data_IF_875054809427
#
_entry.id   IF_875054809427
#
_cell.length_a   1.000
_cell.length_b   1.000
_cell.length_c   1.000
_cell.angle_alpha   90.00
_cell.angle_beta   90.00
_cell.angle_gamma   90.00
#
_symmetry.space_group_name_H-M   'P 1'
#
loop_
_entity.id
_entity.type
_entity.pdbx_description
1 polymer ?
#
# COMPACT_ATOMS: atom_id res chain seq x y z
N UNK A 1 10.25 -13.82 -16.29
CA UNK A 1 9.46 -14.64 -16.44
C UNK A 1 9.15 -14.72 -18.03
N UNK A 2 8.38 -13.40 -18.86
CA UNK A 2 7.88 -13.76 -20.46
C UNK A 2 9.32 -14.22 -21.21
N UNK A 3 10.28 -14.24 -20.82
CA UNK A 3 11.39 -14.62 -22.20
C UNK A 3 11.84 -15.89 -21.86
N UNK A 4 10.68 -16.99 -20.99
CA UNK A 4 10.82 -18.14 -20.34
C UNK A 4 9.59 -18.72 -21.05
N UNK A 5 8.63 -17.96 -21.49
CA UNK A 5 7.53 -18.78 -21.45
C UNK A 5 7.12 -19.04 -23.17
N UNK A 6 6.77 -20.15 -23.10
CA UNK A 6 6.58 -21.10 -24.72
C UNK A 6 5.68 -20.27 -25.21
N UNK A 7 5.60 -19.93 -26.90
CA UNK A 7 5.22 -19.30 -28.01
C UNK A 7 3.74 -19.10 -27.76
N UNK A 8 2.99 -20.10 -27.22
CA UNK A 8 1.96 -20.67 -27.26
C UNK A 8 0.99 -19.96 -25.71
N UNK A 9 1.94 -19.88 -25.05
CA UNK A 9 1.23 -19.33 -23.52
C UNK A 9 1.35 -17.57 -23.12
N UNK A 10 -0.04 -17.58 -22.99
CA UNK A 10 -0.84 -16.13 -22.67
C UNK A 10 -0.11 -15.47 -21.49
N UNK A 11 0.90 -14.97 -20.92
CA UNK A 11 1.20 -14.12 -19.84
C UNK A 11 0.02 -12.66 -19.74
N UNK A 12 -1.15 -12.63 -18.34
CA UNK A 12 -1.51 -11.62 -17.77
C UNK A 12 -1.52 -11.61 -16.44
N UNK A 13 -0.77 -10.17 -15.62
CA UNK A 13 -0.68 -10.46 -14.71
C UNK A 13 -2.07 -9.67 -13.68
N UNK A 14 -2.16 -10.57 -12.61
CA UNK A 14 -3.37 -9.96 -12.04
C UNK A 14 -2.75 -9.81 -10.55
N UNK A 15 -3.76 -8.37 -9.86
CA UNK A 15 -3.30 -8.22 -8.48
C UNK A 15 -3.75 -7.90 -7.49
N UNK A 16 -4.91 -9.10 -7.26
CA UNK A 16 -6.14 -9.10 -6.19
C UNK A 16 -5.45 -8.37 -4.82
N UNK A 17 -6.23 -7.37 -4.43
CA UNK A 17 -5.92 -6.18 -3.53
C UNK A 17 -6.95 -7.26 -2.21
N UNK A 18 -6.05 -8.39 -2.26
CA UNK A 18 -7.00 -9.26 -1.16
C UNK A 18 -5.59 -9.74 -0.44
N UNK A 19 -5.81 -9.83 1.16
CA UNK A 19 -4.69 -10.58 2.00
C UNK A 19 -4.14 -9.88 3.33
N UNK A 20 -3.55 -10.83 3.77
CA UNK A 20 -3.65 -10.39 5.40
C UNK A 20 -1.90 -9.77 6.10
N UNK A 21 -1.44 -10.13 6.64
CA UNK A 21 0.29 -9.77 7.22
C UNK A 21 0.90 -10.91 7.44
N UNK A 22 -0.20 -12.08 7.44
CA UNK A 22 0.18 -13.49 7.20
C UNK A 22 0.29 -14.33 6.19
N UNK A 23 1.38 -14.97 5.95
CA UNK A 23 1.46 -15.78 4.30
C UNK A 23 1.08 -16.97 4.72
N UNK A 24 0.97 -18.14 3.65
CA UNK A 24 0.50 -19.68 3.54
C UNK A 24 -0.85 -19.85 3.37
N UNK A 25 -1.21 -20.92 2.63
CA UNK A 25 -2.36 -21.13 2.03
C UNK A 25 -2.97 -21.85 3.57
N UNK A 26 -2.76 -22.00 4.86
CA UNK A 26 -3.84 -22.13 5.47
C UNK A 26 -3.97 -21.50 6.09
N UNK A 27 -3.83 -19.91 5.80
CA UNK A 27 -4.59 -18.62 5.36
C UNK A 27 -5.68 -17.93 4.99
N UNK A 28 -5.43 -18.80 3.90
CA UNK A 28 -6.35 -18.99 2.66
C UNK A 28 -8.10 -18.74 3.29
N UNK A 29 -9.13 -18.14 2.35
CA UNK A 29 -10.35 -18.14 3.56
C UNK A 29 -11.35 -18.00 2.04
N UNK A 30 -12.83 -18.64 1.60
CA UNK A 30 -13.29 -19.14 1.21
C UNK A 30 -13.97 -17.35 0.05
N UNK A 31 -14.02 -16.51 1.12
CA UNK A 31 -14.51 -15.04 1.07
C UNK A 31 -13.45 -14.24 0.85
N UNK A 32 -12.01 -14.97 0.37
CA UNK A 32 -10.76 -13.77 0.65
C UNK A 32 -11.06 -12.64 -0.72
N UNK A 33 -11.81 -12.89 -1.79
CA UNK A 33 -11.82 -12.37 -3.29
C UNK A 33 -12.93 -11.27 -2.69
N UNK A 34 -14.14 -11.88 -2.14
CA UNK A 34 -14.88 -11.33 -2.13
C UNK A 34 -15.45 -9.45 -1.90
N UNK A 35 -15.74 -9.09 -2.62
CA UNK A 35 -16.00 -7.60 -2.94
C UNK A 35 -14.74 -6.89 -2.99
N UNK A 36 -13.39 -7.50 -3.51
CA UNK A 36 -12.26 -7.02 -3.55
C UNK A 36 -12.08 -6.44 -4.89
N UNK A 37 -11.11 -5.38 -4.66
CA UNK A 37 -10.47 -5.32 -6.10
C UNK A 37 -9.48 -6.22 -6.76
N UNK A 38 -9.56 -6.86 -7.64
CA UNK A 38 -8.78 -7.35 -8.66
C UNK A 38 -8.07 -6.56 -9.73
N UNK A 39 -6.80 -6.20 -9.87
CA UNK A 39 -6.30 -5.59 -10.93
C UNK A 39 -5.98 -6.27 -11.91
N UNK A 40 -6.33 -6.26 -13.33
CA UNK A 40 -5.68 -7.15 -14.44
C UNK A 40 -4.67 -5.72 -15.43
N UNK A 41 -3.59 -6.31 -15.76
CA UNK A 41 -2.37 -5.59 -15.96
C UNK A 41 -2.45 -5.97 -17.79
N UNK A 42 -2.97 -4.46 -18.19
CA UNK A 42 -3.15 -4.98 -19.84
C UNK A 42 -1.62 -3.86 -20.35
N UNK A 43 -1.10 -4.79 -20.97
CA UNK A 43 0.33 -4.19 -22.27
C UNK A 43 -0.36 -4.06 -23.44
N UNK A 44 0.57 -3.44 -24.81
CA UNK A 44 0.23 -3.49 -25.80
C UNK A 44 0.08 -4.71 -26.63
N UNK A 45 0.58 -5.40 -26.23
CA UNK A 45 0.47 -6.99 -26.84
C UNK A 45 -0.51 -7.79 -25.98
N UNK A 46 -1.52 -7.64 -25.09
CA UNK A 46 -2.53 -8.23 -24.32
C UNK A 46 -3.41 -8.61 -25.35
N UNK A 47 -3.96 -9.55 -25.65
CA UNK A 47 -5.20 -10.23 -26.43
C UNK A 47 -6.31 -10.21 -25.58
N UNK A 48 -7.45 -9.30 -26.13
CA UNK A 48 -8.63 -9.00 -25.51
C UNK A 48 -9.06 -9.94 -24.99
N UNK A 49 -9.62 -11.61 -25.92
CA UNK A 49 -10.22 -12.56 -25.24
C UNK A 49 -9.64 -13.02 -24.45
N UNK A 50 -8.30 -13.37 -23.83
CA UNK A 50 -7.72 -13.86 -22.79
C UNK A 50 -7.64 -12.90 -21.10
N UNK A 51 -7.55 -11.36 -22.36
CA UNK A 51 -7.80 -10.59 -21.06
C UNK A 51 -9.61 -10.61 -20.35
N UNK A 52 -10.54 -10.80 -21.33
CA UNK A 52 -12.15 -11.77 -20.70
C UNK A 52 -12.15 -12.48 -20.07
N UNK A 53 -11.57 -13.44 -20.27
CA UNK A 53 -11.61 -14.78 -20.02
C UNK A 53 -10.64 -14.31 -18.34
N UNK A 54 -9.80 -13.47 -17.94
CA UNK A 54 -9.59 -13.76 -17.06
C UNK A 54 -10.29 -12.46 -15.77
N UNK A 55 -10.34 -11.32 -16.79
CA UNK A 55 -11.60 -10.74 -16.01
C UNK A 55 -12.82 -11.60 -15.57
N UNK A 56 -13.38 -12.82 -16.20
CA UNK A 56 -14.58 -13.34 -15.74
C UNK A 56 -14.56 -13.96 -15.19
N UNK A 57 -12.93 -14.93 -14.58
CA UNK A 57 -12.62 -15.93 -13.62
C UNK A 57 -12.79 -14.76 -12.20
N UNK A 58 -11.80 -13.60 -12.71
CA UNK A 58 -12.11 -12.95 -10.66
C UNK A 58 -13.27 -12.51 -10.93
N UNK A 59 -14.53 -11.87 -11.51
CA UNK A 59 -15.78 -11.74 -10.95
C UNK A 59 -16.54 -12.79 -10.67
N UNK A 60 -16.19 -14.27 -11.10
CA UNK A 60 -16.44 -15.38 -10.37
C UNK A 60 -16.48 -15.56 -9.05
N UNK A 61 -15.05 -15.55 -8.73
CA UNK A 61 -14.49 -15.62 -7.88
C UNK A 61 -15.07 -14.44 -6.47
N UNK A 62 -15.83 -13.25 -7.44
CA UNK A 62 -16.57 -12.56 -6.18
C UNK A 62 -16.02 -10.83 -6.41
N UNK A 63 -14.71 -10.72 -7.04
CA UNK A 63 -13.68 -9.20 -7.60
C UNK A 63 -14.34 -8.62 -8.04
N UNK A 64 -13.99 -7.15 -7.71
CA UNK A 64 -14.16 -6.25 -8.57
C UNK A 64 -13.04 -6.31 -9.43
N UNK A 65 -13.32 -6.02 -10.71
CA UNK A 65 -12.33 -6.11 -11.75
C UNK A 65 -12.29 -4.55 -12.33
N UNK A 66 -10.74 -4.03 -12.02
CA UNK A 66 -10.56 -2.93 -12.99
C UNK A 66 -8.85 -3.61 -13.57
N UNK A 67 -8.83 -2.98 -14.99
CA UNK A 67 -7.90 -2.72 -16.25
C UNK A 67 -7.09 -1.47 -16.40
N UNK A 68 -5.79 -1.86 -15.67
CA UNK A 68 -4.56 -0.88 -16.07
C UNK A 68 -3.61 -1.02 -16.70
N UNK A 69 -3.14 0.02 -17.22
CA UNK A 69 -1.56 -0.48 -17.49
C UNK A 69 -0.71 -0.80 -16.45
N UNK A 70 0.56 -1.51 -16.67
CA UNK A 70 2.04 -1.37 -15.76
C UNK A 70 1.99 -0.11 -14.75
N UNK A 71 2.40 0.83 -16.07
CA UNK A 71 2.78 2.17 -15.37
C UNK A 71 1.60 3.07 -14.52
N UNK A 72 0.44 2.64 -14.97
CA UNK A 72 -1.00 3.41 -13.79
C UNK A 72 -1.10 2.50 -12.61
N UNK A 73 -0.48 1.08 -12.58
CA UNK A 73 -0.39 0.36 -11.69
C UNK A 73 0.45 0.76 -10.59
N UNK A 74 1.84 0.59 -11.22
CA UNK A 74 2.90 1.35 -10.18
C UNK A 74 2.85 2.48 -9.56
N UNK A 75 2.42 3.36 -10.50
CA UNK A 75 2.23 4.72 -9.62
C UNK A 75 1.59 4.88 -8.31
N UNK A 76 0.24 4.14 -9.12
CA UNK A 76 -0.71 4.56 -7.82
C UNK A 76 -0.30 3.53 -6.40
N UNK A 77 -0.01 2.00 -7.04
CA UNK A 77 0.70 0.91 -5.48
C UNK A 77 1.93 2.24 -5.04
N UNK A 78 2.67 2.74 -5.87
CA UNK A 78 4.18 3.80 -4.90
C UNK A 78 3.45 4.55 -3.68
N UNK A 79 1.86 5.03 -3.85
CA UNK A 79 1.20 6.09 -2.87
C UNK A 79 0.84 4.91 -1.81
N UNK A 80 -0.47 3.97 -2.41
CA UNK A 80 -1.34 3.85 -1.77
C UNK A 80 -0.97 1.86 -1.09
N UNK A 81 0.07 1.87 -1.50
CA UNK A 81 1.03 0.46 -0.45
C UNK A 81 2.60 0.51 -0.40
N UNK A 82 2.87 1.43 -1.41
CA UNK A 82 4.65 1.08 -0.89
C UNK A 82 4.63 1.95 0.23
N UNK A 83 4.59 3.52 -0.23
CA UNK A 83 4.87 4.35 0.98
C UNK A 83 4.32 4.27 1.94
N UNK A 84 3.45 3.46 2.36
CA UNK A 84 2.65 3.49 4.24
C UNK A 84 3.53 2.26 4.78
N UNK A 85 3.97 1.26 4.12
CA UNK A 85 4.77 0.37 4.29
C UNK A 85 6.33 0.95 4.80
N UNK A 86 6.84 1.68 3.92
CA UNK A 86 8.16 1.98 3.99
C UNK A 86 7.85 3.16 5.32
N UNK A 87 6.85 4.01 5.33
CA UNK A 87 6.46 4.58 6.74
C UNK A 87 6.82 4.03 7.55
N UNK A 88 5.66 3.02 8.07
CA UNK A 88 5.85 1.94 8.83
C UNK A 88 6.74 1.30 9.79
N UNK A 89 7.91 0.69 8.52
CA UNK A 89 9.31 0.73 8.43
C UNK A 89 10.01 1.90 9.77
N UNK A 90 10.08 2.93 9.15
CA UNK A 90 10.59 4.05 8.72
C UNK A 90 10.61 4.69 10.48
N UNK A 91 9.03 4.76 10.89
CA UNK A 91 8.37 5.39 12.38
C UNK A 91 9.18 4.58 13.23
N UNK A 92 8.86 2.93 12.93
CA UNK A 92 9.98 2.14 13.94
C UNK A 92 11.04 2.63 14.20
N UNK A 93 11.95 2.48 13.17
CA UNK A 93 13.49 2.94 13.04
C UNK A 93 13.83 4.05 13.76
N UNK A 94 12.68 5.34 13.58
CA UNK A 94 12.88 6.09 14.08
C UNK A 94 12.67 6.19 15.82
N UNK A 95 12.00 5.38 16.47
CA UNK A 95 11.44 5.48 17.40
C UNK A 95 12.71 4.42 18.28
N UNK A 96 13.15 3.47 17.46
CA UNK A 96 14.44 2.86 18.18
C UNK A 96 15.46 3.87 17.96
N UNK A 97 15.91 4.52 16.93
CA UNK A 97 17.37 4.83 17.28
C UNK A 97 17.17 6.50 18.20
N UNK A 98 16.08 6.92 18.60
CA UNK A 98 15.70 7.74 19.92
C UNK A 98 16.03 7.15 20.84
N UNK A 99 15.19 5.83 21.63
CA UNK A 99 15.47 5.24 22.23
C UNK A 99 16.93 4.79 22.62
N UNK A 100 18.17 4.30 21.59
CA UNK A 100 19.32 4.10 22.03
C UNK A 100 20.42 5.49 21.99
N UNK A 101 19.83 6.51 21.99
CA UNK A 101 20.71 7.86 21.76
C UNK A 101 20.01 8.75 23.54
N UNK A 102 19.00 8.16 23.90
CA UNK A 102 18.47 8.87 24.79
C UNK A 102 18.18 7.84 26.36
N UNK A 103 18.29 6.24 26.10
CA UNK A 103 18.48 5.26 27.08
C UNK A 103 17.39 5.01 27.59
N UNK A 104 16.22 5.52 27.29
CA UNK A 104 14.66 5.57 27.41
C UNK A 104 13.87 3.82 26.35
N UNK A 105 13.36 3.28 27.86
CA UNK A 105 12.40 2.54 27.15
C UNK A 105 11.27 2.62 26.82
N UNK A 106 11.27 3.39 25.67
CA UNK A 106 9.96 4.19 24.87
C UNK A 106 9.33 3.25 24.03
N UNK A 107 9.73 2.39 23.77
CA UNK A 107 8.64 1.01 22.68
C UNK A 107 7.56 0.50 23.89
N UNK A 108 8.36 0.17 25.07
CA UNK A 108 7.25 0.14 26.69
C UNK A 108 6.04 0.79 26.93
N UNK A 109 6.34 1.91 26.16
CA UNK A 109 5.11 3.33 26.04
C UNK A 109 4.37 3.74 24.87
N UNK A 110 4.30 2.48 24.75
CA UNK A 110 3.65 1.99 22.71
C UNK A 110 1.92 2.01 23.04
N UNK A 111 1.08 3.22 23.10
CA UNK A 111 -0.15 3.22 22.50
C UNK A 111 -1.12 3.39 21.55
N UNK A 112 -1.85 3.18 21.10
CA UNK A 112 -2.80 2.34 19.98
C UNK A 112 -2.00 2.99 18.85
N UNK A 113 -1.45 4.53 19.16
CA UNK A 113 -0.92 4.90 17.54
C UNK A 113 0.23 4.22 16.94
N UNK A 114 1.13 4.18 17.84
CA UNK A 114 2.47 3.97 17.15
C UNK A 114 1.93 1.97 16.71
N UNK A 115 1.01 1.19 17.87
CA UNK A 115 0.86 -0.02 17.31
C UNK A 115 0.36 -0.16 16.04
N UNK A 116 -0.57 0.43 15.69
CA UNK A 116 -1.87 0.66 15.21
C UNK A 116 -0.76 0.51 13.64
N UNK A 117 -0.35 1.78 13.57
CA UNK A 117 0.79 2.15 12.65
C UNK A 117 1.91 0.98 12.23
N UNK A 118 2.67 0.40 13.05
CA UNK A 118 3.84 -0.49 13.07
C UNK A 118 3.16 -1.97 12.38
N UNK A 119 1.60 -2.31 12.78
CA UNK A 119 1.50 -3.34 12.30
C UNK A 119 1.73 -4.08 11.21
N UNK A 120 1.53 -2.76 9.87
CA UNK A 120 2.20 -4.04 8.60
C UNK A 120 3.87 -3.44 8.83
N UNK A 121 4.82 -2.80 9.85
CA UNK A 121 5.69 -2.94 9.57
C UNK A 121 6.46 -4.63 9.93
N UNK A 122 5.12 -5.27 10.32
CA UNK A 122 5.85 -6.94 10.60
C UNK A 122 5.59 -7.81 9.49
N UNK A 123 5.63 -7.08 8.12
CA UNK A 123 5.56 -7.90 6.81
C UNK A 123 6.51 -8.33 6.86
N UNK A 124 6.56 -9.38 5.61
CA UNK A 124 7.90 -9.91 5.16
C UNK A 124 9.68 -9.22 4.50
N UNK A 125 10.15 -9.18 4.91
CA UNK A 125 10.94 -8.13 4.62
C UNK A 125 11.34 -8.40 3.47
N UNK A 126 11.64 -9.82 2.95
CA UNK A 126 12.26 -9.89 1.66
C UNK A 126 11.45 -9.52 0.29
N UNK A 127 10.31 -9.78 0.64
CA UNK A 127 9.00 -9.29 -0.47
C UNK A 127 9.01 -7.82 -0.61
N UNK A 128 9.06 -7.01 0.92
CA UNK A 128 8.94 -5.64 0.55
C UNK A 128 10.18 -4.84 -0.17
N UNK A 129 11.53 -5.22 0.46
CA UNK A 129 13.01 -5.26 -0.39
C UNK A 129 12.34 -5.35 -1.86
N UNK A 130 12.09 -6.33 -2.45
CA UNK A 130 11.99 -6.39 -3.95
C UNK A 130 11.15 -5.97 -4.53
N UNK A 131 9.82 -5.46 -3.73
CA UNK A 131 9.06 -4.33 -3.83
C UNK A 131 9.24 -3.04 -4.40
N UNK A 132 10.33 -2.54 -3.26
CA UNK A 132 11.31 -1.15 -3.25
C UNK A 132 12.02 -1.41 -4.32
N UNK A 133 12.38 -2.28 -4.63
CA UNK A 133 13.37 -2.20 -5.96
C UNK A 133 13.36 -1.79 -6.98
N UNK A 134 11.95 -2.67 -7.43
CA UNK A 134 11.48 -3.18 -8.71
C UNK A 134 10.61 -2.01 -8.92
N UNK A 135 9.72 -1.10 -8.18
CA UNK A 135 9.05 0.20 -7.83
C UNK A 135 9.68 1.53 -7.74
N UNK A 136 11.28 1.64 -7.67
CA UNK A 136 12.56 2.27 -7.06
C UNK A 136 11.65 4.03 -7.25
N UNK A 137 11.71 4.12 -8.62
CA UNK A 137 11.50 5.25 -9.74
C UNK A 137 10.39 5.94 -8.89
N UNK A 138 9.35 5.32 -8.72
CA UNK A 138 7.95 5.72 -8.45
C UNK A 138 7.79 6.00 -6.98
N UNK A 139 8.53 5.32 -6.13
CA UNK A 139 8.53 5.33 -4.63
C UNK A 139 9.58 6.64 -3.84
N UNK A 140 10.87 6.50 -4.64
CA UNK A 140 11.54 7.39 -4.68
C UNK A 140 10.67 8.83 -5.16
N UNK A 141 10.15 9.53 -5.76
CA UNK A 141 9.10 10.51 -6.26
C UNK A 141 8.14 10.68 -4.89
N UNK A 142 7.85 9.53 -4.66
CA UNK A 142 6.47 9.64 -3.47
C UNK A 142 7.59 10.09 -2.22
N UNK A 143 8.41 9.20 -1.73
CA UNK A 143 9.43 9.49 -0.80
C UNK A 143 9.43 11.47 -0.26
N UNK A 144 9.96 11.87 -2.22
CA UNK A 144 10.33 13.28 -1.76
C UNK A 144 9.04 14.02 -1.96
N UNK A 145 8.00 13.62 -2.01
CA UNK A 145 6.50 14.69 -2.32
C UNK A 145 6.26 14.33 -0.19
N UNK A 146 6.83 13.35 0.31
CA UNK A 146 6.57 12.63 1.53
C UNK A 146 7.20 13.49 2.51
N UNK A 147 8.27 13.32 2.46
CA UNK A 147 9.22 14.77 2.42
C UNK A 147 8.81 16.08 2.48
N UNK A 148 8.93 16.58 1.74
CA UNK A 148 8.13 18.09 1.38
C UNK A 148 7.23 18.33 2.28
N UNK A 149 5.94 17.45 1.99
CA UNK A 149 5.00 17.77 3.22
C UNK A 149 5.13 17.63 4.56
N UNK A 150 5.85 16.68 4.97
CA UNK A 150 6.97 16.33 6.40
C UNK A 150 7.04 17.90 6.79
N UNK A 151 8.04 18.71 5.85
CA UNK A 151 8.65 19.71 6.16
C UNK A 151 7.86 20.88 6.78
N UNK A 152 6.57 20.34 5.54
CA UNK A 152 6.06 22.01 5.75
C UNK A 152 5.01 21.81 6.95
N UNK A 153 4.78 20.62 7.59
CA UNK A 153 4.17 20.74 8.62
C UNK A 153 5.28 21.09 10.09
N UNK A 154 6.52 20.24 10.05
CA UNK A 154 7.78 20.91 10.76
C UNK A 154 7.68 22.91 10.83
N UNK A 155 7.44 22.94 9.60
CA UNK A 155 7.42 24.70 9.70
C UNK A 155 6.43 25.69 10.38
N UNK A 156 5.11 24.61 10.25
CA UNK A 156 4.16 25.03 10.93
C UNK A 156 3.98 24.88 12.13
N UNK A 157 4.46 23.80 12.41
CA UNK A 157 4.26 23.30 14.20
C UNK A 157 5.49 24.57 14.64
N UNK A 158 6.96 24.82 13.99
CA UNK A 158 7.84 25.73 14.98
C UNK A 158 7.37 27.20 14.78
N UNK A 159 6.65 26.87 14.15
CA UNK A 159 6.00 28.74 13.80
C UNK A 159 4.77 29.23 14.98
N UNK A 160 4.38 27.84 15.33
CA UNK A 160 2.91 27.80 16.04
C UNK A 160 1.64 28.34 15.25
N UNK A 161 1.76 27.78 13.74
CA UNK A 161 1.14 28.60 12.47
C UNK A 161 -0.27 27.83 12.91
N UNK A 162 -1.33 28.14 13.59
CA UNK A 162 -2.21 27.75 13.94
C UNK A 162 -3.45 27.61 12.85
N UNK A 163 -3.64 28.73 11.69
CA UNK A 163 -4.77 28.73 10.73
C UNK A 163 -4.25 27.75 9.66
N UNK A 164 -3.18 27.50 9.44
CA UNK A 164 -2.03 26.22 8.41
C UNK A 164 -2.61 25.08 8.94
N UNK A 165 -1.48 24.78 10.34
CA UNK A 165 -2.53 23.32 10.61
C UNK A 165 -3.66 22.98 10.56
N UNK A 166 -4.41 23.55 11.25
CA UNK A 166 -6.37 23.53 11.25
C UNK A 166 -6.23 23.19 9.70
N UNK A 167 -6.08 23.77 8.68
CA UNK A 167 -6.74 23.85 7.43
C UNK A 167 -5.96 22.10 6.97
N UNK A 168 -4.70 22.44 7.41
CA UNK A 168 -4.24 21.00 6.67
C UNK A 168 -4.73 19.82 7.36
N UNK A 169 -4.90 19.39 8.73
CA UNK A 169 -6.36 18.69 9.47
C UNK A 169 -7.24 18.26 8.97
N UNK A 170 -7.62 19.36 9.04
CA UNK A 170 -9.26 19.11 8.41
C UNK A 170 -9.50 19.04 6.92
N UNK A 171 -8.63 19.06 5.59
CA UNK A 171 -8.55 18.45 4.90
C UNK A 171 -8.33 16.70 4.84
N UNK A 172 -7.47 16.87 5.97
CA UNK A 172 -6.79 15.17 5.54
C UNK A 172 -8.03 14.42 6.33
N UNK A 173 -8.66 14.99 7.22
CA UNK A 173 -9.60 14.67 8.52
C UNK A 173 -11.04 13.89 7.35
N UNK A 174 -11.32 14.68 6.02
CA UNK A 174 -12.11 14.85 5.33
C UNK A 174 -11.97 13.97 3.72
N UNK A 175 -10.91 13.53 3.64
CA UNK A 175 -10.29 12.79 2.51
C UNK A 175 -10.15 11.27 3.51
N UNK A 176 -10.01 10.72 4.88
CA UNK A 176 -10.40 10.01 5.83
C UNK A 176 -11.40 9.35 5.06
N UNK A 177 -12.65 10.33 5.82
CA UNK A 177 -14.18 9.97 5.79
C UNK A 177 -14.80 9.40 4.44
N UNK A 178 -14.13 10.00 3.51
CA UNK A 178 -14.09 9.39 1.81
C UNK A 178 -13.44 8.17 2.02
N UNK A 179 -12.40 7.90 2.87
CA UNK A 179 -12.07 6.50 2.26
C UNK A 179 -12.91 5.31 3.06
N UNK A 180 -13.25 5.97 4.54
CA UNK A 180 -13.70 5.04 5.36
C UNK A 180 -15.50 4.42 4.37
N UNK A 181 -15.98 5.67 3.63
CA UNK A 181 -17.59 5.79 3.27
C UNK A 181 -17.22 4.39 2.08
N UNK A 182 -15.74 3.82 1.42
CA UNK A 182 -15.90 3.33 0.44
C UNK A 182 -15.55 1.94 0.83
N UNK A 183 -15.89 1.35 2.18
CA UNK A 183 -15.96 0.32 2.62
C UNK A 183 -14.42 -0.51 2.46
N UNK A 184 -13.61 -0.01 2.01
CA UNK A 184 -12.32 -0.84 1.90
C UNK A 184 -11.83 -0.72 3.23
N UNK A 185 -12.73 -0.30 4.23
CA UNK A 185 -11.78 -0.82 5.83
C UNK A 185 -12.71 -2.76 6.08
N UNK A 186 -11.84 -3.73 5.81
CA UNK A 186 -11.99 -4.57 6.06
C UNK A 186 -11.63 -5.55 6.90
N UNK A 187 -12.28 -5.43 7.84
CA UNK A 187 -12.30 -6.04 8.97
C UNK A 187 -13.14 -5.25 9.94
N UNK A 188 -14.44 -5.75 9.78
CA UNK A 188 -15.70 -6.03 10.94
C UNK A 188 -16.03 -7.30 11.09
N UNK A 189 -15.52 -7.59 12.23
CA UNK A 189 -15.92 -8.93 12.97
C UNK A 189 -17.00 -9.48 12.46
#
# INVERSE_FOLDING_TARGET
IKKFLKKNIYWIQSHPIAGSEVSGPEHGKESMFQDRWCILIKEKKTKKKYLDILNNFWKKMGSKVIVMTPEKHDRIFSITSHLPHLIAYNLIKTATDFEKRRKYNLINFSAGGLRDFSRIAASNEIMWRDIFFDNSNNISKAIDLFIKNLRSFKKDINLKNNKSILKKLIQTKRVRSKIIKLKHDINKP
#
